data_IF_774829637931
#
_entry.id   IF_774829637931
#
_cell.length_a   1.000
_cell.length_b   1.000
_cell.length_c   1.000
_cell.angle_alpha   90.00
_cell.angle_beta   90.00
_cell.angle_gamma   90.00
#
_symmetry.space_group_name_H-M   'P 1'
#
loop_
_entity.id
_entity.type
_entity.pdbx_description
1 polymer ?
#
# COMPACT_ATOMS: atom_id res chain seq x y z
N UNK A 1 23.51 81.46 -31.68
CA UNK A 1 24.18 80.07 -31.83
C UNK A 1 23.40 79.17 -31.72
N UNK A 2 22.18 79.49 -30.94
CA UNK A 2 21.80 78.65 -29.63
C UNK A 2 21.07 77.05 -30.01
N UNK A 3 20.65 77.04 -31.33
CA UNK A 3 19.96 75.81 -32.24
C UNK A 3 20.54 74.92 -32.07
N UNK A 4 22.17 74.56 -32.08
CA UNK A 4 22.75 73.76 -32.27
C UNK A 4 23.33 72.90 -31.35
N UNK A 5 23.40 73.63 -29.87
CA UNK A 5 23.73 73.34 -28.68
C UNK A 5 22.40 72.96 -27.99
N UNK A 6 21.28 73.22 -28.29
CA UNK A 6 19.98 72.70 -28.17
C UNK A 6 19.88 71.16 -28.31
N UNK A 7 20.24 71.08 -29.48
CA UNK A 7 20.08 69.63 -30.56
C UNK A 7 21.37 68.83 -29.81
N UNK A 8 22.22 69.30 -29.70
CA UNK A 8 23.23 68.75 -28.57
C UNK A 8 22.98 67.85 -27.52
N UNK A 9 22.39 68.67 -26.89
CA UNK A 9 22.12 68.62 -25.59
C UNK A 9 20.94 67.44 -25.87
N UNK A 10 20.11 67.69 -26.59
CA UNK A 10 19.09 66.97 -26.34
C UNK A 10 19.29 65.75 -26.44
N UNK A 11 20.50 65.30 -27.59
CA UNK A 11 20.53 64.17 -27.91
C UNK A 11 21.86 63.32 -27.10
N UNK A 12 22.52 64.66 -26.40
CA UNK A 12 22.92 63.35 -24.97
C UNK A 12 22.05 63.18 -23.52
N UNK A 13 21.22 64.05 -23.74
CA UNK A 13 20.02 63.41 -22.27
C UNK A 13 19.24 62.34 -23.12
N UNK A 14 18.42 62.11 -24.89
CA UNK A 14 18.17 60.86 -24.90
C UNK A 14 19.09 59.64 -25.30
N UNK A 15 20.14 59.94 -25.00
CA UNK A 15 21.63 58.96 -25.35
C UNK A 15 21.48 57.97 -23.70
N UNK A 16 21.77 59.25 -22.79
CA UNK A 16 21.33 58.92 -21.51
C UNK A 16 20.42 58.11 -20.63
N UNK A 17 19.55 58.54 -21.21
CA UNK A 17 17.89 57.39 -20.78
C UNK A 17 18.26 56.36 -21.70
N UNK A 18 18.52 56.26 -23.00
CA UNK A 18 18.65 54.63 -23.71
C UNK A 18 19.66 54.10 -22.98
N UNK A 19 20.85 54.22 -22.38
CA UNK A 19 21.60 53.51 -21.65
C UNK A 19 21.10 53.19 -20.43
N UNK A 20 20.88 53.78 -19.95
CA UNK A 20 19.82 53.73 -18.19
C UNK A 20 18.63 52.44 -18.59
N UNK A 21 17.74 52.62 -19.64
CA UNK A 21 16.88 51.97 -20.34
C UNK A 21 17.40 50.27 -20.75
N UNK A 22 18.31 50.25 -21.39
CA UNK A 22 18.91 49.00 -21.59
C UNK A 22 19.51 48.86 -20.48
N UNK A 23 20.86 49.28 -19.60
CA UNK A 23 20.73 48.61 -18.28
C UNK A 23 19.47 47.93 -17.39
N UNK A 24 18.76 48.77 -17.04
CA UNK A 24 17.51 47.84 -16.35
C UNK A 24 17.26 46.64 -16.93
N UNK A 25 16.82 46.80 -18.81
CA UNK A 25 16.57 45.74 -19.09
C UNK A 25 17.28 44.52 -19.41
N UNK A 26 18.53 44.90 -19.26
CA UNK A 26 19.96 43.79 -19.04
C UNK A 26 19.41 42.99 -17.51
N UNK A 27 19.53 44.01 -16.43
CA UNK A 27 19.45 43.33 -14.99
C UNK A 27 17.62 42.20 -15.17
N UNK A 28 16.81 43.40 -15.80
CA UNK A 28 15.79 42.12 -15.79
C UNK A 28 15.85 41.04 -16.32
N UNK A 29 16.26 40.94 -17.39
CA UNK A 29 16.32 39.71 -18.46
C UNK A 29 17.04 38.67 -17.51
N UNK A 30 18.06 39.08 -16.95
CA UNK A 30 19.30 38.64 -15.76
C UNK A 30 18.48 37.39 -14.86
N UNK A 31 17.79 38.27 -14.30
CA UNK A 31 17.02 37.77 -13.21
C UNK A 31 15.74 37.04 -13.95
N UNK A 32 14.69 37.33 -14.71
CA UNK A 32 14.38 36.14 -15.43
C UNK A 32 15.05 34.90 -16.11
N UNK A 33 15.88 34.81 -16.20
CA UNK A 33 16.87 34.12 -16.79
C UNK A 33 16.94 33.19 -15.99
N UNK A 34 17.71 33.39 -14.65
CA UNK A 34 17.80 32.71 -13.47
C UNK A 34 16.79 32.47 -12.80
N UNK A 35 15.05 33.08 -12.72
CA UNK A 35 14.69 32.65 -12.36
C UNK A 35 13.47 31.20 -13.01
N UNK A 36 13.70 31.06 -14.60
CA UNK A 36 13.34 30.25 -15.24
C UNK A 36 14.46 29.07 -15.33
N UNK A 37 15.27 29.03 -14.92
CA UNK A 37 16.41 28.10 -14.56
C UNK A 37 16.02 27.31 -13.41
N UNK A 38 15.64 28.27 -12.77
CA UNK A 38 15.40 27.49 -11.11
C UNK A 38 13.51 26.68 -11.27
N UNK A 39 13.01 27.22 -11.88
CA UNK A 39 11.62 26.82 -12.42
C UNK A 39 12.18 25.23 -12.97
N UNK A 40 13.02 25.44 -13.37
CA UNK A 40 13.08 23.96 -15.03
C UNK A 40 13.59 23.05 -14.11
N UNK A 41 14.09 23.82 -12.83
CA UNK A 41 14.78 22.35 -12.06
C UNK A 41 13.98 21.91 -11.25
N UNK A 42 12.99 22.70 -10.68
CA UNK A 42 11.95 22.48 -9.94
C UNK A 42 11.12 21.31 -10.58
N UNK A 43 10.56 21.84 -11.67
CA UNK A 43 10.05 20.57 -12.71
C UNK A 43 10.76 19.39 -12.93
N UNK A 44 11.71 19.39 -13.02
CA UNK A 44 12.81 18.29 -13.22
C UNK A 44 12.24 17.17 -11.95
N UNK A 45 12.52 17.90 -10.96
CA UNK A 45 12.38 17.31 -9.56
C UNK A 45 10.81 16.58 -8.93
N UNK A 46 9.82 17.58 -9.81
CA UNK A 46 8.67 16.98 -9.44
C UNK A 46 8.51 16.12 -10.10
N UNK A 47 8.89 16.09 -11.58
CA UNK A 47 8.39 15.14 -12.80
C UNK A 47 9.79 13.66 -12.00
N UNK A 48 10.66 13.94 -11.81
CA UNK A 48 11.49 12.57 -10.86
C UNK A 48 10.50 12.16 -9.90
N UNK A 49 9.90 13.13 -8.60
CA UNK A 49 9.29 12.30 -7.91
C UNK A 49 7.86 11.74 -7.92
N UNK A 50 6.90 12.24 -9.64
CA UNK A 50 6.08 11.79 -9.82
C UNK A 50 6.47 10.45 -10.77
N UNK A 51 6.98 9.89 -11.13
CA UNK A 51 7.93 8.64 -11.70
C UNK A 51 8.25 7.61 -10.48
N UNK A 52 8.83 8.10 -9.53
CA UNK A 52 8.82 7.03 -8.29
C UNK A 52 7.98 6.75 -7.93
N UNK A 53 6.90 8.15 -7.25
CA UNK A 53 5.55 7.34 -6.53
C UNK A 53 4.69 6.73 -7.56
N UNK A 54 5.07 6.41 -9.29
CA UNK A 54 4.18 5.93 -10.00
C UNK A 54 4.45 4.54 -10.22
N UNK A 55 5.68 4.42 -9.55
CA UNK A 55 6.55 3.19 -9.99
C UNK A 55 6.05 2.00 -8.73
N UNK A 56 6.04 3.36 -7.35
CA UNK A 56 5.94 2.56 -6.03
C UNK A 56 4.35 1.79 -6.23
N UNK A 57 3.42 3.06 -6.35
CA UNK A 57 1.93 2.59 -6.89
C UNK A 57 1.80 1.33 -7.32
N UNK A 58 2.31 1.16 -8.48
CA UNK A 58 2.07 -0.10 -9.21
C UNK A 58 2.72 -1.46 -8.46
N UNK A 59 3.83 -1.51 -7.60
CA UNK A 59 4.58 -2.60 -6.86
C UNK A 59 3.48 -2.78 -5.82
N UNK A 60 2.99 -1.34 -5.02
CA UNK A 60 1.85 -1.82 -4.20
C UNK A 60 0.59 -2.51 -4.58
N UNK A 61 -0.14 -1.86 -5.76
CA UNK A 61 -0.99 -2.76 -6.42
C UNK A 61 -0.54 -4.61 -6.88
N UNK A 62 0.29 -4.36 -7.01
CA UNK A 62 0.83 -5.63 -7.51
C UNK A 62 0.72 -6.56 -6.05
N UNK A 63 1.42 -6.24 -5.01
CA UNK A 63 1.29 -7.01 -4.38
C UNK A 63 0.12 -6.79 -3.63
N UNK A 64 -0.65 -5.99 -3.10
CA UNK A 64 -2.57 -5.94 -2.97
C UNK A 64 -2.95 -7.29 -3.63
N UNK A 65 -2.68 -7.39 -4.78
CA UNK A 65 -3.30 -8.49 -5.51
C UNK A 65 -2.63 -10.19 -5.32
N UNK A 66 -1.55 -10.00 -4.90
CA UNK A 66 -0.83 -11.20 -4.35
C UNK A 66 -1.60 -11.34 -2.92
N UNK A 67 -1.25 -10.38 -2.28
CA UNK A 67 -2.17 -10.67 -0.86
C UNK A 67 -3.58 -11.12 -0.63
N UNK A 68 -4.25 -10.81 -1.85
CA UNK A 68 -5.39 -11.44 -2.13
C UNK A 68 -6.27 -12.53 -2.74
N UNK A 69 -4.95 -13.10 -3.23
CA UNK A 69 -4.91 -14.58 -3.54
C UNK A 69 -4.11 -15.12 -2.76
N UNK A 70 -3.44 -14.94 -1.80
CA UNK A 70 -3.20 -15.71 -0.34
C UNK A 70 -4.39 -15.71 0.33
N UNK A 71 -5.00 -14.69 0.59
CA UNK A 71 -6.00 -14.80 1.64
C UNK A 71 -7.09 -16.13 1.12
N UNK A 72 -7.35 -16.15 -0.15
CA UNK A 72 -8.32 -16.77 -0.69
C UNK A 72 -7.54 -18.10 -0.20
N UNK A 73 -6.48 -18.21 -0.80
CA UNK A 73 -5.84 -19.91 -0.58
C UNK A 73 -6.00 -20.20 0.66
N UNK A 74 -5.55 -19.51 2.13
CA UNK A 74 -5.95 -20.16 3.05
C UNK A 74 -7.19 -20.05 3.75
N UNK A 75 -7.94 -18.98 3.51
CA UNK A 75 -9.77 -19.76 3.77
C UNK A 75 -10.14 -21.05 3.23
N UNK A 76 -9.66 -21.17 1.81
CA UNK A 76 -9.65 -22.32 1.17
C UNK A 76 -9.48 -23.26 1.59
N UNK A 77 -8.13 -23.50 2.39
CA UNK A 77 -7.05 -24.76 2.90
C UNK A 77 -7.67 -24.87 4.48
N UNK A 78 -8.16 -23.54 5.54
CA UNK A 78 -8.93 -23.79 6.27
C UNK A 78 -9.80 -24.48 6.79
N UNK A 79 -10.85 -24.42 5.98
CA UNK A 79 -12.40 -25.10 5.61
C UNK A 79 -11.62 -26.28 5.05
N UNK A 80 -11.14 -26.71 4.22
CA UNK A 80 -10.81 -27.67 4.13
C UNK A 80 -10.37 -28.66 5.23
N UNK A 81 -8.73 -28.45 5.86
CA UNK A 81 -8.49 -28.48 6.99
C UNK A 81 -9.80 -28.91 8.17
N UNK A 82 -10.63 -27.93 8.62
CA UNK A 82 -11.95 -28.56 9.55
C UNK A 82 -12.65 -29.37 9.16
N UNK A 83 -12.60 -29.50 7.48
CA UNK A 83 -13.35 -31.04 7.57
C UNK A 83 -12.92 -32.70 7.44
N UNK A 84 -11.47 -32.09 7.37
CA UNK A 84 -10.60 -33.49 7.07
C UNK A 84 -10.69 -33.63 8.96
N UNK A 85 -9.73 -32.84 9.88
CA UNK A 85 -10.13 -32.68 11.05
C UNK A 85 -11.12 -33.40 11.72
N UNK A 86 -12.16 -32.77 11.43
CA UNK A 86 -13.73 -33.63 11.69
C UNK A 86 -13.84 -34.75 11.31
N UNK A 87 -13.59 -35.34 10.15
CA UNK A 87 -14.10 -36.28 9.33
C UNK A 87 -12.86 -37.35 10.23
N UNK A 88 -11.63 -36.86 10.40
CA UNK A 88 -10.58 -38.01 10.71
C UNK A 88 -10.91 -38.29 12.34
N UNK A 89 -11.09 -37.26 12.59
CA UNK A 89 -11.79 -37.15 14.61
C UNK A 89 -12.80 -38.42 14.55
N UNK A 90 -14.04 -37.97 14.08
CA UNK A 90 -14.87 -38.83 14.22
C UNK A 90 -15.07 -40.51 13.63
N UNK A 91 -13.96 -40.87 12.26
CA UNK A 91 -13.83 -41.90 12.23
C UNK A 91 -12.56 -42.20 13.04
N UNK A 92 -12.16 -41.85 13.74
CA UNK A 92 -11.25 -42.44 14.93
C UNK A 92 -12.27 -42.89 16.39
N UNK A 93 -13.16 -42.10 16.37
CA UNK A 93 -14.22 -42.32 17.54
C UNK A 93 -15.09 -43.12 17.11
N UNK A 94 -15.65 -43.36 15.93
CA UNK A 94 -16.64 -44.93 15.52
C UNK A 94 -15.27 -46.43 15.68
N UNK A 95 -13.62 -46.22 15.52
CA UNK A 95 -13.32 -47.21 15.32
C UNK A 95 -12.64 -47.54 16.89
N UNK A 96 -13.04 -46.72 17.86
CA UNK A 96 -12.49 -46.77 19.52
C UNK A 96 -13.87 -47.16 20.22
N UNK A 97 -15.04 -46.84 19.24
CA UNK A 97 -16.37 -47.97 19.99
C UNK A 97 -16.09 -49.29 19.57
N UNK A 98 -16.08 -49.41 18.13
CA UNK A 98 -16.25 -51.04 17.60
C UNK A 98 -15.02 -51.61 18.45
N UNK A 99 -13.71 -51.00 18.92
CA UNK A 99 -13.20 -51.85 19.83
C UNK A 99 -13.39 -52.21 21.27
N UNK A 100 -14.29 -51.01 21.66
CA UNK A 100 -14.87 -51.50 23.48
C UNK A 100 -16.01 -52.23 22.96
N UNK A 101 -17.03 -52.39 22.02
CA UNK A 101 -18.01 -53.48 21.71
C UNK A 101 -17.22 -54.46 21.25
N UNK A 102 -16.05 -55.43 20.92
CA UNK A 102 -14.97 -56.89 20.69
C UNK A 102 -15.01 -56.48 22.49
N UNK A 103 -14.48 -56.15 23.25
CA UNK A 103 -14.26 -56.69 24.94
C UNK A 103 -15.39 -56.47 25.28
N UNK A 104 -16.49 -55.50 25.24
CA UNK A 104 -17.69 -56.08 25.84
C UNK A 104 -18.45 -55.86 25.22
N UNK A 105 -19.68 -56.71 24.79
CA UNK A 105 -20.62 -57.22 23.95
C UNK A 105 -21.71 -56.28 24.21
N UNK A 106 -21.69 -56.32 25.54
CA UNK A 106 -23.11 -55.96 26.15
C UNK A 106 -23.03 -54.88 27.01
N UNK A 107 -21.82 -53.68 26.68
CA UNK A 107 -21.74 -52.37 26.82
C UNK A 107 -22.57 -51.53 26.15
N UNK A 108 -23.44 -50.85 26.90
CA UNK A 108 -24.13 -49.38 26.74
C UNK A 108 -23.54 -48.40 25.75
N UNK A 109 -23.23 -48.14 24.50
CA UNK A 109 -22.19 -47.43 23.99
C UNK A 109 -23.30 -46.32 23.32
N UNK A 110 -24.77 -46.20 23.17
CA UNK A 110 -25.72 -45.30 22.85
C UNK A 110 -25.28 -43.67 23.66
N UNK A 111 -25.23 -43.87 24.85
CA UNK A 111 -24.51 -42.55 25.49
C UNK A 111 -23.18 -41.95 24.61
N UNK A 112 -22.35 -42.23 24.48
CA UNK A 112 -21.04 -42.25 24.02
C UNK A 112 -20.86 -40.62 23.36
N UNK A 113 -20.74 -39.26 23.39
CA UNK A 113 -20.82 -38.23 22.77
C UNK A 113 -19.20 -38.04 22.52
N UNK A 114 -18.74 -37.56 21.44
CA UNK A 114 -17.11 -36.92 21.40
C UNK A 114 -16.89 -35.80 21.62
N UNK A 115 -17.78 -34.70 21.85
CA UNK A 115 -18.20 -33.87 22.41
C UNK A 115 -18.27 -33.79 24.40
N UNK A 116 -18.30 -34.50 25.00
CA UNK A 116 -18.16 -34.49 26.20
C UNK A 116 -17.07 -35.14 26.77
N UNK A 117 -16.85 -34.85 28.11
CA UNK A 117 -16.06 -35.10 28.81
C UNK A 117 -16.62 -35.74 30.05
N UNK A 118 -15.41 -36.71 30.56
CA UNK A 118 -15.74 -37.52 32.01
C UNK A 118 -15.59 -37.44 33.41
N UNK A 119 -16.43 -36.74 34.08
CA UNK A 119 -15.87 -36.39 35.47
C UNK A 119 -16.61 -37.46 36.33
N UNK A 120 -16.23 -38.12 37.55
CA UNK A 120 -16.85 -38.43 37.89
C UNK A 120 -17.39 -40.03 37.72
N UNK A 121 -17.06 -40.99 36.58
CA UNK A 121 -17.30 -41.41 35.52
C UNK A 121 -19.04 -41.37 35.11
N UNK A 122 -19.41 -39.87 34.66
CA UNK A 122 -19.91 -39.55 34.08
C UNK A 122 -19.73 -38.70 32.77
N UNK A 123 -20.99 -38.88 31.99
CA UNK A 123 -20.63 -38.01 30.38
C UNK A 123 -21.17 -36.67 30.41
N UNK A 124 -20.22 -35.26 30.85
CA UNK A 124 -20.73 -34.03 30.93
C UNK A 124 -20.40 -33.30 29.89
N UNK A 125 -21.43 -32.36 29.96
CA UNK A 125 -20.90 -31.29 28.50
C UNK A 125 -19.44 -30.31 29.12
N UNK A 126 -18.62 -30.33 27.95
CA UNK A 126 -17.75 -29.35 28.29
C UNK A 126 -18.28 -27.87 28.17
N UNK A 127 -18.13 -27.40 29.54
CA UNK A 127 -18.14 -26.18 29.88
C UNK A 127 -16.84 -25.10 29.33
N UNK A 128 -17.38 -24.48 28.04
CA UNK A 128 -16.23 -23.23 27.11
C UNK A 128 -15.76 -22.17 28.14
#
# INVERSE_FOLDING_TARGET
MDQFSLQSTQKSLDLEQKDRALALSKTETSRLTNEVAELTTQVKKSDELLADLQDQLKTLEAEKESWVLKEKDFLHNSELLKDQIGSSLNMGFQLALEQVRVLYPDADLSPADISKTVVDGQLVDIDD
#
